data_IF_488195233419
#
_entry.id   IF_488195233419
#
_cell.length_a   1.000
_cell.length_b   1.000
_cell.length_c   1.000
_cell.angle_alpha   90.00
_cell.angle_beta   90.00
_cell.angle_gamma   90.00
#
_symmetry.space_group_name_H-M   'P 1'
#
loop_
_entity.id
_entity.type
_entity.pdbx_description
1 polymer ?
#
# COMPACT_ATOMS: atom_id res chain seq x y z
N UNK A 1 7.65 -21.93 16.49
CA UNK A 1 6.60 -20.66 15.57
C UNK A 1 6.18 -19.68 16.57
N UNK A 2 6.78 -18.54 16.44
CA UNK A 2 6.19 -17.03 16.94
C UNK A 2 5.07 -17.07 16.38
N UNK A 3 4.33 -16.97 17.07
CA UNK A 3 2.78 -16.96 16.88
C UNK A 3 2.37 -15.09 16.37
N UNK A 4 1.84 -14.93 15.52
CA UNK A 4 1.64 -13.45 15.33
C UNK A 4 0.65 -12.89 16.44
N UNK A 5 1.29 -11.52 16.92
CA UNK A 5 0.46 -10.85 17.98
C UNK A 5 -0.83 -10.66 17.04
N UNK A 6 -2.14 -10.43 17.48
CA UNK A 6 -2.81 -9.29 17.40
C UNK A 6 -2.63 -8.32 16.79
N UNK A 7 -1.92 -7.58 16.95
CA UNK A 7 -0.82 -6.44 16.42
C UNK A 7 -0.67 -7.16 15.22
N UNK A 8 0.14 -7.97 14.82
CA UNK A 8 0.97 -8.32 13.90
C UNK A 8 -0.85 -8.91 12.84
N UNK A 9 -1.39 -9.46 13.40
CA UNK A 9 -2.90 -10.06 12.56
C UNK A 9 -3.37 -8.72 11.79
N UNK A 10 -3.64 -7.53 12.58
CA UNK A 10 -4.13 -6.64 11.81
C UNK A 10 -3.71 -5.90 11.15
N UNK A 11 -2.43 -5.74 11.22
CA UNK A 11 -0.91 -5.26 10.02
C UNK A 11 -1.72 -5.96 8.99
N UNK A 12 -1.57 -6.92 8.99
CA UNK A 12 -1.50 -8.23 7.82
C UNK A 12 -2.29 -8.10 7.07
N UNK A 13 -3.90 -7.98 7.96
CA UNK A 13 -5.24 -7.67 7.26
C UNK A 13 -5.54 -6.18 6.69
N UNK A 14 -5.06 -5.06 7.50
CA UNK A 14 -4.97 -3.71 6.65
C UNK A 14 -4.24 -3.95 5.47
N UNK A 15 -3.11 -4.65 5.49
CA UNK A 15 -2.08 -4.53 4.24
C UNK A 15 -2.92 -5.48 2.68
N UNK A 16 -3.61 -6.62 3.49
CA UNK A 16 -4.07 -7.21 2.75
C UNK A 16 -5.29 -6.78 2.13
N UNK A 17 -6.56 -5.61 2.38
CA UNK A 17 -7.17 -4.74 1.90
C UNK A 17 -6.60 -3.81 0.87
N UNK A 18 -5.30 -3.62 0.97
CA UNK A 18 -5.03 -2.46 -0.22
C UNK A 18 -4.28 -3.42 -1.39
N UNK A 19 -4.09 -4.76 -1.29
CA UNK A 19 -3.48 -6.01 -2.40
C UNK A 19 -4.69 -5.96 -2.97
N UNK A 20 -5.95 -6.20 -1.91
CA UNK A 20 -7.05 -6.18 -2.86
C UNK A 20 -7.10 -5.73 -3.98
N UNK A 21 -7.52 -3.92 -3.32
CA UNK A 21 -7.64 -3.33 -4.50
C UNK A 21 -7.01 -3.06 -5.71
N UNK A 22 -5.55 -3.67 -5.49
CA UNK A 22 -4.42 -3.33 -6.49
C UNK A 22 -4.69 -4.76 -7.55
N UNK A 23 -5.20 -5.92 -6.93
CA UNK A 23 -5.33 -7.04 -7.62
C UNK A 23 -6.83 -6.90 -8.43
N UNK A 24 -7.82 -5.73 -8.08
CA UNK A 24 -9.31 -5.62 -8.35
C UNK A 24 -8.88 -4.25 -9.42
N UNK A 25 -7.90 -4.20 -9.48
CA UNK A 25 -7.98 -3.23 -10.89
C UNK A 25 -6.76 -2.81 -11.88
N UNK A 26 -5.84 -4.13 -11.70
CA UNK A 26 -5.07 -5.26 -12.66
C UNK A 26 -5.80 -4.75 -13.86
N UNK A 27 -5.36 -4.81 -15.17
CA UNK A 27 -6.09 -4.37 -15.99
C UNK A 27 -6.67 -3.55 -16.59
N UNK A 28 -6.83 -2.66 -15.67
CA UNK A 28 -7.82 -1.54 -16.14
C UNK A 28 -6.94 -0.11 -16.98
N UNK A 29 -7.64 0.83 -17.62
CA UNK A 29 -6.96 1.87 -18.15
C UNK A 29 -6.07 2.92 -16.48
N UNK A 30 -4.92 3.13 -16.99
CA UNK A 30 -4.27 4.02 -15.80
C UNK A 30 -5.69 5.07 -15.15
N UNK A 31 -5.63 5.87 -16.07
CA UNK A 31 -7.01 6.67 -15.70
C UNK A 31 -8.02 6.06 -14.41
N UNK A 32 -8.34 4.81 -14.89
CA UNK A 32 -9.49 3.93 -13.59
C UNK A 32 -9.06 3.76 -12.47
N UNK A 33 -7.65 3.32 -12.93
CA UNK A 33 -6.60 2.95 -11.25
C UNK A 33 -6.47 3.99 -10.79
N UNK A 34 -6.30 4.99 -11.36
CA UNK A 34 -5.98 6.44 -10.08
C UNK A 34 -7.67 6.66 -9.49
N UNK A 35 -8.46 6.85 -10.45
CA UNK A 35 -9.50 7.05 -9.80
C UNK A 35 -9.98 5.97 -8.78
N UNK A 36 -10.06 4.55 -8.81
CA UNK A 36 -10.07 3.77 -7.53
C UNK A 36 -8.74 4.07 -7.06
N UNK A 37 -7.88 4.28 -6.82
CA UNK A 37 -6.96 4.34 -5.56
C UNK A 37 -7.29 5.66 -4.97
N UNK A 38 -7.61 6.67 -5.28
CA UNK A 38 -8.23 7.71 -4.71
C UNK A 38 -9.42 8.02 -3.62
N UNK A 39 -10.44 7.10 -4.83
CA UNK A 39 -11.60 6.88 -3.94
C UNK A 39 -11.18 6.02 -3.00
N UNK A 40 -10.45 4.37 -3.02
CA UNK A 40 -10.57 3.76 -1.94
C UNK A 40 -9.39 3.05 -1.49
N UNK A 41 -8.13 3.18 -2.12
CA UNK A 41 -7.12 3.14 -1.52
C UNK A 41 -6.51 4.48 -0.49
N UNK A 42 -6.89 5.68 -0.94
CA UNK A 42 -6.73 6.58 -0.36
C UNK A 42 -6.52 6.66 1.24
N UNK A 43 -8.10 6.93 1.51
CA UNK A 43 -9.06 6.26 2.94
C UNK A 43 -8.35 5.42 3.94
N UNK A 44 -8.01 4.15 3.41
CA UNK A 44 -7.61 3.21 3.52
C UNK A 44 -6.02 3.60 4.38
N UNK A 45 -5.03 3.91 3.41
CA UNK A 45 -3.93 4.19 3.73
C UNK A 45 -3.87 5.27 4.83
N UNK A 46 -4.39 6.58 4.60
CA UNK A 46 -4.73 6.95 5.63
C UNK A 46 -5.06 6.54 7.26
N UNK A 47 -5.61 5.48 7.16
CA UNK A 47 -6.30 5.03 8.38
C UNK A 47 -4.83 4.18 8.40
N UNK A 48 -4.15 3.16 8.05
CA UNK A 48 -3.18 2.91 8.38
C UNK A 48 -2.04 3.96 8.48
N UNK A 49 -1.64 4.70 8.36
CA UNK A 49 -1.01 5.57 8.84
C UNK A 49 -1.42 6.30 10.15
N UNK A 50 -2.49 6.54 10.26
CA UNK A 50 -2.76 6.81 12.07
C UNK A 50 -2.79 5.57 12.68
N UNK A 51 -3.11 4.58 12.16
CA UNK A 51 -3.12 3.23 13.14
C UNK A 51 -2.00 3.18 13.29
N UNK A 52 -0.52 2.90 12.12
CA UNK A 52 0.82 2.73 12.88
C UNK A 52 0.93 3.75 13.72
N UNK A 53 0.98 4.86 13.61
CA UNK A 53 1.61 5.99 14.36
C UNK A 53 0.83 5.67 15.84
N UNK A 54 -0.30 5.39 16.22
CA UNK A 54 -0.79 5.12 17.74
C UNK A 54 0.24 3.77 18.07
N UNK A 55 0.05 2.52 17.46
CA UNK A 55 0.59 1.84 17.82
C UNK A 55 2.33 1.87 17.82
N UNK A 56 3.17 2.14 17.36
CA UNK A 56 3.97 3.22 17.46
C UNK A 56 4.06 3.46 19.00
N UNK A 57 3.54 4.38 19.27
CA UNK A 57 3.86 4.80 20.67
C UNK A 57 3.34 4.00 22.03
N UNK A 58 2.76 2.82 21.91
CA UNK A 58 2.74 1.55 22.72
C UNK A 58 3.53 0.47 22.74
N UNK A 59 4.54 0.73 21.94
CA UNK A 59 5.46 -0.50 21.56
C UNK A 59 6.88 0.22 22.11
N UNK A 60 7.75 -0.94 22.71
CA UNK A 60 9.01 -0.70 22.77
C UNK A 60 10.03 -0.03 21.55
N UNK A 61 10.30 0.61 21.89
CA UNK A 61 11.57 1.21 21.00
C UNK A 61 13.06 0.07 20.32
N UNK A 62 12.69 -0.66 21.19
CA UNK A 62 13.53 -1.95 20.85
C UNK A 62 12.44 -2.95 20.11
N UNK A 63 11.50 -3.34 20.01
CA UNK A 63 10.59 -4.55 19.27
C UNK A 63 11.02 -4.97 17.53
N UNK A 64 11.39 -5.88 17.25
CA UNK A 64 11.10 -5.93 16.00
C UNK A 64 10.04 -5.25 14.96
N UNK A 65 9.10 -5.19 15.45
CA UNK A 65 7.53 -4.21 15.06
C UNK A 65 7.58 -3.09 15.29
N UNK A 66 8.17 -2.49 16.12
CA UNK A 66 8.24 -0.77 16.16
C UNK A 66 9.34 -0.75 15.40
N UNK A 67 10.40 -1.56 14.99
CA UNK A 67 10.98 -0.84 13.65
C UNK A 67 10.84 -1.28 12.64
N UNK A 68 9.58 -2.12 12.24
CA UNK A 68 9.00 -2.55 11.07
C UNK A 68 7.92 -1.57 10.63
N UNK A 69 7.10 -0.83 11.76
CA UNK A 69 6.49 0.16 11.62
C UNK A 69 6.93 1.64 11.69
N UNK A 70 8.10 2.14 12.09
CA UNK A 70 9.14 3.14 11.60
C UNK A 70 9.41 3.00 10.02
N UNK A 71 10.00 1.81 9.81
CA UNK A 71 10.27 1.73 8.54
C UNK A 71 9.16 2.05 7.55
N UNK A 72 8.02 1.48 7.68
CA UNK A 72 6.61 1.62 7.03
C UNK A 72 6.56 3.26 6.54
N UNK A 73 6.27 3.55 8.09
CA UNK A 73 6.31 5.15 8.19
C UNK A 73 7.54 6.18 7.34
N UNK A 74 8.16 5.73 7.43
CA UNK A 74 9.42 6.60 6.54
C UNK A 74 9.56 6.40 5.11
N UNK A 75 9.41 5.12 4.25
CA UNK A 75 8.29 4.62 3.25
C UNK A 75 7.38 5.79 2.84
N UNK A 76 6.48 6.44 3.99
CA UNK A 76 4.92 7.01 3.47
C UNK A 76 5.17 7.71 2.58
N UNK A 77 6.18 8.75 2.90
CA UNK A 77 6.07 9.97 1.27
C UNK A 77 6.15 9.21 -0.19
N UNK A 78 6.66 8.37 -0.36
CA UNK A 78 6.97 7.27 -1.45
C UNK A 78 5.36 6.59 -2.02
N UNK A 79 4.83 6.58 -0.57
CA UNK A 79 3.96 5.61 -1.01
C UNK A 79 2.44 6.81 -1.26
N UNK A 80 2.52 8.26 -0.79
CA UNK A 80 1.87 8.73 -1.09
C UNK A 80 1.96 9.43 -2.69
N UNK A 81 3.22 9.50 -2.97
CA UNK A 81 3.46 9.52 -4.52
C UNK A 81 2.77 8.66 -4.98
N UNK A 82 2.73 7.26 -4.83
CA UNK A 82 2.18 6.33 -5.40
C UNK A 82 0.95 6.44 -5.77
N UNK A 83 0.00 7.49 -5.10
CA UNK A 83 -1.18 8.06 -5.00
C UNK A 83 -1.74 8.85 -5.88
N UNK A 84 -0.20 9.45 -6.32
CA UNK A 84 -0.49 10.86 -7.24
C UNK A 84 0.08 10.20 -8.82
N UNK A 85 -0.69 9.75 -9.89
CA UNK A 85 0.01 9.22 -11.02
C UNK A 85 1.22 10.48 -11.18
N UNK A 86 2.58 9.17 -11.98
CA UNK A 86 3.27 10.19 -12.80
C UNK A 86 2.63 10.10 -14.26
N UNK A 87 1.99 11.41 -14.80
CA UNK A 87 2.32 11.91 -15.77
C UNK A 87 3.32 11.46 -16.32
N UNK A 88 3.65 10.31 -17.20
CA UNK A 88 3.63 10.65 -19.11
C UNK A 88 4.49 9.48 -19.21
N UNK A 89 3.65 8.48 -20.49
CA UNK A 89 4.02 7.56 -21.39
C UNK A 89 2.74 8.50 -22.73
N UNK A 90 2.36 8.97 -22.89
CA UNK A 90 1.66 8.45 -24.97
C UNK A 90 3.57 8.15 -25.50
N UNK A 91 2.94 7.14 -26.54
CA UNK A 91 4.24 6.34 -26.83
C UNK A 91 3.90 5.02 -26.63
N UNK A 92 3.12 3.99 -26.79
CA UNK A 92 3.21 3.22 -27.67
C UNK A 92 2.43 1.64 -27.53
N UNK A 93 1.34 1.96 -28.51
CA UNK A 93 0.66 1.30 -29.56
C UNK A 93 1.72 0.25 -29.55
N UNK A 94 2.08 -0.75 -29.32
CA UNK A 94 2.63 -2.36 -30.05
C UNK A 94 2.89 -2.93 -28.87
N UNK A 95 1.33 -3.70 -28.09
CA UNK A 95 2.04 -5.27 -27.51
C UNK A 95 2.47 -6.01 -28.62
N UNK A 96 3.56 -6.69 -28.72
CA UNK A 96 3.30 -7.44 -30.15
C UNK A 96 3.53 -8.78 -28.99
N UNK A 97 2.03 -10.31 -29.92
CA UNK A 97 1.37 -11.07 -29.14
C UNK A 97 2.49 -11.68 -28.68
N UNK A 98 2.69 -12.07 -27.63
CA UNK A 98 3.48 -13.34 -27.29
C UNK A 98 2.95 -14.56 -27.55
N UNK A 99 3.45 -15.00 -28.95
CA UNK A 99 3.24 -16.33 -29.48
C UNK A 99 4.69 -17.12 -29.91
N UNK A 100 4.87 -18.17 -28.91
CA UNK A 100 5.86 -19.00 -29.06
C UNK A 100 6.98 -18.78 -29.27
#
# INVERSE_FOLDING_TARGET
>A
VRTPSDTTTEALCRIGELYGIEAGIRGKSAAERLAIRQEKAVPLLTALEGWLREKQKTLSRHSELSKAFAYALNQWDALKLYLREITDTEHAGNVPPLTQ
#
